data_IF_747631185819
#
_entry.id   IF_747631185819
#
_cell.length_a   1.000
_cell.length_b   1.000
_cell.length_c   1.000
_cell.angle_alpha   90.00
_cell.angle_beta   90.00
_cell.angle_gamma   90.00
#
_symmetry.space_group_name_H-M   'P 1'
#
loop_
_entity.id
_entity.type
_entity.pdbx_description
1 polymer ?
#
# COMPACT_ATOMS: atom_id res chain seq x y z
N UNK A 1 -23.45 4.27 -9.68
CA UNK A 1 -22.34 4.79 -8.57
C UNK A 1 -22.80 6.71 -8.71
N UNK A 2 -22.94 7.29 -7.65
CA UNK A 2 -22.96 8.53 -7.47
C UNK A 2 -21.51 9.27 -7.95
N UNK A 3 -21.72 9.70 -9.01
CA UNK A 3 -20.58 10.69 -9.43
C UNK A 3 -19.93 11.75 -8.35
N UNK A 4 -20.19 11.89 -7.26
CA UNK A 4 -19.65 12.55 -6.41
C UNK A 4 -18.74 11.85 -5.27
N UNK A 5 -19.19 10.93 -5.35
CA UNK A 5 -18.79 9.92 -4.99
C UNK A 5 -16.92 9.43 -4.94
N UNK A 6 -15.88 8.95 -3.95
CA UNK A 6 -14.39 8.81 -5.08
C UNK A 6 -15.00 7.48 -5.19
N UNK A 7 -13.67 6.75 -6.32
CA UNK A 7 -13.59 5.47 -6.86
C UNK A 7 -12.94 4.55 -5.45
N UNK A 8 -13.53 3.84 -5.28
CA UNK A 8 -13.40 2.76 -4.27
C UNK A 8 -11.93 2.39 -4.02
N UNK A 9 -11.25 1.82 -2.87
CA UNK A 9 -10.23 1.15 -2.48
C UNK A 9 -9.94 0.06 -3.11
N UNK A 10 -9.21 -0.46 -4.06
CA UNK A 10 -9.12 -1.65 -4.68
C UNK A 10 -8.24 -2.55 -3.73
N UNK A 11 -9.05 -4.10 -3.43
CA UNK A 11 -8.07 -4.75 -3.00
C UNK A 11 -7.26 -5.47 -3.85
N UNK A 12 -6.07 -5.54 -3.83
CA UNK A 12 -5.09 -5.92 -4.88
C UNK A 12 -4.25 -7.35 -3.92
N UNK A 13 -3.59 -8.58 -4.86
CA UNK A 13 -3.40 -9.58 -4.38
C UNK A 13 -1.68 -9.09 -4.09
N UNK A 14 -1.44 -10.26 -3.12
CA UNK A 14 0.40 -10.30 -3.23
C UNK A 14 1.27 -10.66 -4.75
N UNK A 15 0.34 -11.78 -5.31
CA UNK A 15 0.68 -12.05 -6.63
C UNK A 15 0.49 -10.78 -7.88
N UNK A 16 -0.85 -10.09 -7.33
CA UNK A 16 -0.85 -8.70 -8.48
C UNK A 16 -0.07 -7.55 -8.53
N UNK A 17 0.13 -7.61 -7.18
CA UNK A 17 0.89 -6.51 -6.63
C UNK A 17 2.46 -6.90 -7.56
N UNK A 18 2.79 -8.15 -7.11
CA UNK A 18 4.45 -8.62 -7.95
C UNK A 18 4.35 -8.37 -9.43
N UNK A 19 3.42 -8.65 -10.18
CA UNK A 19 3.28 -8.24 -11.63
C UNK A 19 2.78 -6.22 -11.77
N UNK A 20 2.46 -6.26 -11.00
CA UNK A 20 2.56 -4.19 -11.34
C UNK A 20 4.27 -3.71 -10.76
N UNK A 21 4.68 -4.36 -9.99
CA UNK A 21 6.24 -3.93 -9.49
C UNK A 21 7.22 -4.28 -10.49
N UNK A 22 6.87 -5.56 -10.97
CA UNK A 22 8.02 -5.98 -12.72
C UNK A 22 7.55 -5.56 -13.44
N UNK A 23 6.27 -4.77 -13.96
CA UNK A 23 6.05 -4.55 -15.22
C UNK A 23 5.08 -3.90 -15.79
N UNK A 24 4.41 -2.86 -14.34
CA UNK A 24 3.09 -2.39 -14.63
C UNK A 24 3.71 -0.43 -14.92
N UNK A 25 2.74 0.38 -14.69
CA UNK A 25 2.91 1.27 -14.03
C UNK A 25 3.43 1.58 -13.02
N UNK A 26 3.85 3.19 -12.81
CA UNK A 26 4.64 3.37 -11.53
C UNK A 26 4.24 3.32 -10.28
N UNK A 27 4.31 2.34 -9.40
CA UNK A 27 3.90 2.37 -8.41
C UNK A 27 4.07 2.78 -6.73
N UNK A 28 3.59 3.39 -5.83
CA UNK A 28 4.08 4.05 -4.79
C UNK A 28 3.44 3.34 -3.99
N UNK A 29 4.43 2.15 -2.77
CA UNK A 29 4.53 1.41 -1.76
C UNK A 29 4.62 1.78 -0.31
N UNK A 30 3.77 2.44 0.13
CA UNK A 30 3.53 2.85 1.30
C UNK A 30 3.25 1.55 2.36
N UNK A 31 4.16 1.47 3.11
CA UNK A 31 3.92 0.91 4.18
C UNK A 31 3.58 1.21 5.48
N UNK A 32 2.53 1.20 6.14
CA UNK A 32 1.40 1.86 7.57
C UNK A 32 1.81 1.10 8.56
N UNK A 33 3.16 0.10 9.22
CA UNK A 33 3.85 -0.57 9.77
C UNK A 33 4.56 0.37 10.76
N UNK A 34 5.00 -0.03 11.79
CA UNK A 34 6.29 0.58 12.43
C UNK A 34 7.48 0.34 12.19
N UNK A 35 8.09 0.85 12.71
CA UNK A 35 9.81 0.63 12.57
C UNK A 35 10.24 -0.47 12.97
N UNK A 36 9.36 -0.60 14.32
CA UNK A 36 9.91 -1.99 14.54
C UNK A 36 10.08 -3.53 13.20
N UNK A 37 8.15 -3.42 12.95
CA UNK A 37 7.74 -4.00 12.40
C UNK A 37 9.02 -4.08 11.12
N UNK A 38 8.98 -3.37 10.28
CA UNK A 38 10.12 -2.77 8.96
C UNK A 38 11.33 -3.26 9.24
N UNK A 39 11.49 -3.24 10.69
CA UNK A 39 12.87 -4.33 10.96
C UNK A 39 13.08 -5.30 11.12
N UNK A 40 11.73 -6.35 11.24
CA UNK A 40 11.46 -7.40 11.66
C UNK A 40 11.49 -7.84 9.93
N UNK A 41 10.69 -7.46 8.75
CA UNK A 41 10.26 -7.46 7.53
C UNK A 41 10.19 -6.56 6.37
N UNK A 42 10.35 -6.45 5.48
CA UNK A 42 10.31 -5.21 4.80
C UNK A 42 9.69 -5.98 2.80
N UNK A 43 8.84 -5.02 2.46
CA UNK A 43 8.54 -5.53 0.85
C UNK A 43 9.75 -4.14 0.60
N UNK A 44 10.95 -4.84 -0.45
CA UNK A 44 11.49 -4.37 -1.18
C UNK A 44 11.07 -2.95 -2.02
N UNK A 45 11.30 -1.69 -1.96
CA UNK A 45 10.49 -0.84 -3.17
C UNK A 45 9.34 0.13 -2.13
N UNK A 46 8.79 -0.38 -0.69
CA UNK A 46 8.50 0.04 0.37
C UNK A 46 8.97 1.68 1.13
N UNK A 47 8.02 2.27 1.46
CA UNK A 47 8.77 3.54 2.64
C UNK A 47 7.55 3.23 3.45
N UNK A 48 7.93 3.53 4.36
CA UNK A 48 7.81 3.65 5.97
C UNK A 48 6.58 5.15 5.74
N UNK A 49 5.21 4.80 6.20
CA UNK A 49 4.69 6.30 6.42
C UNK A 49 4.26 6.82 8.05
N UNK A 50 6.18 7.77 7.77
CA UNK A 50 6.03 8.90 8.83
C UNK A 50 5.56 10.33 8.27
N UNK A 51 5.90 11.37 9.36
CA UNK A 51 4.96 12.44 8.97
C UNK A 51 6.01 13.56 7.36
N UNK A 52 7.14 13.01 7.48
CA UNK A 52 8.06 13.48 5.91
C UNK A 52 7.15 12.94 5.05
N UNK A 53 7.15 11.85 5.38
CA UNK A 53 6.78 10.91 4.10
C UNK A 53 5.20 11.25 4.12
N UNK A 54 4.04 11.05 4.85
CA UNK A 54 2.69 12.01 4.50
C UNK A 54 2.66 12.87 3.98
N UNK A 55 3.79 13.94 4.53
CA UNK A 55 3.49 15.50 3.63
C UNK A 55 3.75 15.30 2.12
N UNK A 56 5.07 14.45 1.70
CA UNK A 56 5.81 14.13 0.31
C UNK A 56 4.31 13.72 -0.37
N UNK A 57 3.76 13.09 0.23
CA UNK A 57 2.15 12.22 -0.61
C UNK A 57 1.63 13.19 -0.85
N UNK A 58 0.99 13.89 -0.20
CA UNK A 58 0.04 14.95 -0.64
C UNK A 58 0.46 15.98 -1.28
N UNK A 59 1.86 15.87 -2.04
CA UNK A 59 2.11 16.63 -2.84
C UNK A 59 2.08 16.31 -4.44
N UNK A 60 1.82 14.68 -4.41
CA UNK A 60 1.43 13.92 -5.38
C UNK A 60 0.07 14.27 -6.02
N UNK A 61 0.31 14.00 -7.77
CA UNK A 61 -0.72 13.78 -8.76
C UNK A 61 -2.46 12.88 -7.45
N UNK A 62 -3.38 12.94 -7.85
CA UNK A 62 -4.48 12.84 -7.18
C UNK A 62 -5.14 11.62 -8.02
N UNK A 63 -4.61 11.22 -8.83
CA UNK A 63 -4.62 9.58 -9.61
C UNK A 63 -3.35 8.37 -9.86
N UNK A 64 -2.13 9.70 -8.97
CA UNK A 64 -0.87 8.38 -8.70
C UNK A 64 -1.90 7.03 -8.47
N UNK A 65 -0.68 5.93 -8.49
CA UNK A 65 -1.31 4.47 -8.28
C UNK A 65 -0.76 4.43 -6.81
N UNK A 66 -1.32 4.28 -5.48
CA UNK A 66 -0.59 4.27 -4.53
C UNK A 66 -1.48 2.79 -3.98
N UNK A 67 -0.16 2.14 -3.09
CA UNK A 67 -0.47 0.32 -2.85
C UNK A 67 0.13 0.88 -1.32
N UNK A 68 -1.37 0.65 -0.27
CA UNK A 68 -0.83 0.95 1.12
C UNK A 68 -0.94 -0.86 1.17
N UNK A 69 0.21 -1.11 2.58
CA UNK A 69 0.03 -2.46 3.56
C UNK A 69 0.80 -2.15 4.76
N UNK A 70 0.20 -3.27 5.17
CA UNK A 70 0.56 -3.56 6.71
C UNK A 70 0.58 -5.00 7.12
N UNK A 71 0.71 -5.53 8.31
CA UNK A 71 0.77 -6.64 8.40
C UNK A 71 -0.04 -7.46 7.52
N UNK A 72 -1.43 -7.61 8.06
CA UNK A 72 -2.53 -8.66 7.46
C UNK A 72 -3.36 -7.87 6.36
N UNK A 73 -3.29 -6.04 6.41
CA UNK A 73 -4.39 -5.60 5.45
C UNK A 73 -5.40 -5.04 6.35
N UNK A 74 -5.26 -4.31 7.51
CA UNK A 74 -6.61 -3.85 8.38
C UNK A 74 -5.97 -2.14 8.67
N UNK A 75 -4.99 -1.99 9.21
CA UNK A 75 -3.98 -0.70 9.37
C UNK A 75 -4.33 -0.38 7.93
N UNK A 76 -3.90 -0.99 6.71
CA UNK A 76 -3.37 -0.16 5.34
C UNK A 76 -4.65 0.38 4.66
N UNK A 77 -5.59 -0.52 5.17
CA UNK A 77 -7.20 -0.11 4.33
C UNK A 77 -7.45 1.23 5.10
N UNK A 78 -7.42 1.08 6.63
CA UNK A 78 -7.78 2.74 6.87
C UNK A 78 -7.07 3.84 6.69
N UNK A 79 -5.69 3.45 6.30
CA UNK A 79 -5.00 4.70 5.79
C UNK A 79 -5.04 5.15 4.04
N UNK A 80 -5.79 4.13 3.54
CA UNK A 80 -6.32 4.38 2.21
C UNK A 80 -7.15 5.34 1.99
N UNK A 81 -8.47 4.85 3.00
CA UNK A 81 -9.77 5.66 3.60
C UNK A 81 -9.34 6.70 3.83
N UNK A 82 -7.88 7.01 4.28
CA UNK A 82 -7.67 8.11 4.96
C UNK A 82 -7.27 9.23 3.49
N UNK A 83 -6.54 8.62 2.79
CA UNK A 83 -6.30 9.25 1.51
C UNK A 83 -7.06 9.52 0.50
N UNK A 84 -7.93 8.61 0.41
CA UNK A 84 -8.82 8.96 -0.27
C UNK A 84 -10.05 9.76 -0.02
N UNK A 85 -10.47 10.09 1.45
CA UNK A 85 -10.99 11.60 1.89
C UNK A 85 -10.19 13.11 1.58
N UNK A 86 -9.04 12.86 1.78
CA UNK A 86 -8.00 13.99 0.68
C UNK A 86 -7.90 13.98 -0.85
N UNK A 87 -8.69 13.16 -1.33
CA UNK A 87 -8.97 13.26 -3.06
C UNK A 87 -8.42 12.36 -3.56
N UNK A 88 -7.67 11.50 -3.07
CA UNK A 88 -6.54 10.29 -4.22
C UNK A 88 -7.57 9.48 -4.39
N UNK A 89 -7.10 8.75 -5.63
CA UNK A 89 -8.37 8.38 -6.79
C UNK A 89 -7.90 6.95 -6.97
N UNK A 90 -6.83 6.68 -6.82
CA UNK A 90 -5.99 5.70 -7.52
C UNK A 90 -5.67 4.81 -6.20
N UNK A 91 -6.46 4.55 -5.31
CA UNK A 91 -5.77 3.73 -4.04
C UNK A 91 -5.72 2.06 -4.48
N UNK A 92 -5.04 1.24 -3.53
CA UNK A 92 -5.09 -0.42 -3.27
C UNK A 92 -4.58 -0.13 -1.79
N UNK A 93 -5.01 -1.51 -1.61
CA UNK A 93 -4.92 -1.91 -0.05
C UNK A 93 -4.09 -3.32 -0.63
N UNK A 94 -2.89 -3.83 0.05
CA UNK A 94 -2.23 -5.11 0.04
C UNK A 94 -3.18 -6.15 0.65
N UNK A 95 -4.02 -7.28 0.10
CA UNK A 95 -5.01 -8.01 0.31
C UNK A 95 -4.50 -8.80 1.66
N UNK A 96 -4.17 -9.20 2.55
CA UNK A 96 -3.58 -10.10 3.33
C UNK A 96 -2.15 -9.15 3.75
N UNK A 97 -1.60 -8.58 3.45
CA UNK A 97 -0.89 -7.51 4.06
C UNK A 97 0.59 -7.76 3.48
N UNK A 98 1.79 -7.52 4.24
CA UNK A 98 3.31 -8.49 3.86
C UNK A 98 2.89 -10.01 4.44
N UNK A 99 2.26 -10.61 5.28
CA UNK A 99 1.93 -11.70 5.47
C UNK A 99 1.24 -12.49 4.29
N UNK A 100 0.55 -12.09 3.60
CA UNK A 100 0.52 -12.50 2.41
C UNK A 100 1.66 -12.76 1.25
N UNK A 101 2.63 -11.51 1.45
CA UNK A 101 3.07 -11.17 0.37
C UNK A 101 4.58 -12.25 0.86
N UNK A 102 4.47 -13.02 1.73
CA UNK A 102 5.83 -13.48 2.35
C UNK A 102 5.35 -15.26 1.88
N UNK A 103 4.01 -15.45 2.24
CA UNK A 103 3.40 -16.74 1.67
C UNK A 103 3.29 -16.73 0.52
N UNK A 104 2.75 -16.05 -0.12
CA UNK A 104 2.73 -16.14 -2.37
C UNK A 104 3.54 -15.60 -2.95
N UNK A 105 4.32 -14.55 -2.25
CA UNK A 105 5.24 -14.51 -3.98
C UNK A 105 7.27 -14.47 -3.05
N UNK A 106 7.66 -14.37 -1.92
CA UNK A 106 8.98 -13.54 -1.61
C UNK A 106 8.99 -14.57 -0.02
N UNK A 107 8.81 -15.79 -0.26
CA UNK A 107 9.23 -16.51 1.42
C UNK A 107 10.55 -16.43 1.82
N UNK A 108 11.44 -15.38 1.23
CA UNK A 108 12.76 -14.93 1.88
C UNK A 108 12.97 -13.73 3.00
N UNK A 109 11.02 -13.40 2.88
CA UNK A 109 10.59 -11.90 3.58
C UNK A 109 10.25 -12.53 4.98
N UNK A 110 10.56 -12.57 6.03
CA UNK A 110 10.18 -13.12 7.50
C UNK A 110 8.51 -13.08 7.78
N UNK A 111 7.90 -14.04 8.35
CA UNK A 111 6.53 -14.05 8.97
C UNK A 111 6.82 -13.40 10.61
N UNK A 112 5.90 -12.70 10.81
CA UNK A 112 6.03 -12.49 12.15
C UNK A 112 4.62 -12.51 12.99
#
# INVERSE_FOLDING_TARGET
MNPTEPPPIRQVSAPDLAALLESGPAVVLVDVRTEEERAIATIEGSRLLDQAYHDALLQLDRDALIVFQCHHGIRSQRAAEYFQHLGFRNLCNLQGGIDAWSLLVDPSVPRY
#
